data_IF_850539067713
#
_entry.id   IF_850539067713
#
_cell.length_a   1.000
_cell.length_b   1.000
_cell.length_c   1.000
_cell.angle_alpha   90.00
_cell.angle_beta   90.00
_cell.angle_gamma   90.00
#
_symmetry.space_group_name_H-M   'P 1'
#
loop_
_entity.id
_entity.type
_entity.pdbx_description
1 polymer ?
#
# COMPACT_ATOMS: atom_id res chain seq x y z
N UNK A 1 -61.91 -105.14 -3.74
CA UNK A 1 -60.35 -105.21 -3.57
C UNK A 1 -60.01 -103.52 -4.21
N UNK A 2 -60.50 -103.09 -3.18
CA UNK A 2 -59.81 -101.02 -3.65
C UNK A 2 -59.30 -100.93 -2.32
N UNK A 3 -59.19 -101.37 -1.52
CA UNK A 3 -58.07 -100.92 0.11
C UNK A 3 -56.86 -101.15 0.05
N UNK A 4 -55.83 -102.21 -0.60
CA UNK A 4 -54.85 -102.89 -1.10
C UNK A 4 -54.13 -101.55 -1.95
N UNK A 5 -54.51 -100.40 -2.72
CA UNK A 5 -53.92 -99.68 -3.54
C UNK A 5 -53.80 -98.29 -2.80
N UNK A 6 -54.48 -98.29 -1.65
CA UNK A 6 -54.63 -96.88 -1.38
C UNK A 6 -53.61 -96.26 0.06
N UNK A 7 -52.90 -97.69 0.46
CA UNK A 7 -51.88 -97.53 1.21
C UNK A 7 -50.47 -96.44 0.51
N UNK A 8 -49.95 -97.29 -0.41
CA UNK A 8 -49.02 -97.13 -1.71
C UNK A 8 -49.04 -95.91 -2.34
N UNK A 9 -50.35 -95.17 -2.39
CA UNK A 9 -50.62 -94.26 -3.16
C UNK A 9 -50.60 -93.27 -2.00
N UNK A 10 -51.23 -93.08 -0.80
CA UNK A 10 -50.78 -92.48 0.07
C UNK A 10 -49.47 -92.11 0.55
N UNK A 11 -48.60 -93.19 0.74
CA UNK A 11 -47.40 -92.78 0.63
C UNK A 11 -46.24 -92.33 0.26
N UNK A 12 -46.55 -92.69 -1.45
CA UNK A 12 -46.37 -91.63 -2.46
C UNK A 12 -46.77 -90.31 -2.69
N UNK A 13 -47.81 -89.94 -2.10
CA UNK A 13 -48.29 -88.55 -1.82
C UNK A 13 -47.65 -87.88 -1.08
N UNK A 14 -47.18 -88.37 0.36
CA UNK A 14 -46.74 -88.05 0.92
C UNK A 14 -44.97 -87.52 0.78
N UNK A 15 -44.38 -88.41 0.19
CA UNK A 15 -42.99 -88.26 -0.55
C UNK A 15 -43.08 -87.12 -1.42
N UNK A 16 -44.02 -87.48 -2.36
CA UNK A 16 -44.11 -85.89 -3.27
C UNK A 16 -44.28 -84.86 -2.42
N UNK A 17 -45.07 -84.20 -1.66
CA UNK A 17 -45.50 -83.64 -0.76
C UNK A 17 -44.12 -83.22 0.05
N UNK A 18 -43.26 -83.90 0.42
CA UNK A 18 -42.00 -83.32 0.98
C UNK A 18 -41.11 -82.82 0.42
N UNK A 19 -40.90 -83.83 -0.77
CA UNK A 19 -40.13 -83.05 -2.00
C UNK A 19 -40.72 -81.70 -2.54
N UNK A 20 -41.94 -81.42 -2.61
CA UNK A 20 -42.47 -80.18 -3.05
C UNK A 20 -41.72 -78.95 -1.67
N UNK A 21 -41.85 -79.76 -0.68
CA UNK A 21 -41.85 -78.61 0.50
C UNK A 21 -39.84 -77.91 0.81
N UNK A 22 -39.65 -79.07 0.07
CA UNK A 22 -38.04 -79.15 0.25
C UNK A 22 -37.78 -77.71 -0.87
N UNK A 23 -38.26 -77.69 -2.10
CA UNK A 23 -38.04 -76.77 -3.59
C UNK A 23 -38.38 -75.80 -2.75
N UNK A 24 -39.54 -75.61 -2.15
CA UNK A 24 -40.29 -74.31 -2.07
C UNK A 24 -39.25 -73.86 -0.42
N UNK A 25 -38.98 -74.43 -0.04
CA UNK A 25 -37.87 -73.54 1.27
C UNK A 25 -36.46 -73.61 0.96
N UNK A 26 -35.96 -74.41 -0.28
CA UNK A 26 -34.86 -73.64 -0.95
C UNK A 26 -35.14 -72.36 -1.95
N UNK A 27 -36.08 -72.46 -2.62
CA UNK A 27 -36.89 -70.53 -3.00
C UNK A 27 -36.94 -69.67 -2.24
N UNK A 28 -37.61 -69.82 -0.76
CA UNK A 28 -37.59 -68.91 0.05
C UNK A 28 -36.46 -68.61 0.76
N UNK A 29 -35.40 -69.30 1.10
CA UNK A 29 -33.95 -69.18 1.55
C UNK A 29 -33.09 -68.31 0.46
N UNK A 30 -33.87 -68.39 -1.27
CA UNK A 30 -32.08 -67.92 -2.32
C UNK A 30 -33.43 -66.58 -2.29
N UNK A 31 -34.41 -66.28 -1.98
CA UNK A 31 -35.27 -64.99 -1.63
C UNK A 31 -34.72 -64.34 -0.49
N UNK A 32 -34.89 -64.64 0.63
CA UNK A 32 -34.68 -64.04 2.09
C UNK A 32 -33.21 -63.53 1.51
N UNK A 33 -32.08 -64.24 0.90
CA UNK A 33 -30.76 -63.71 0.34
C UNK A 33 -30.93 -62.67 -0.06
N UNK A 34 -31.88 -63.07 -1.15
CA UNK A 34 -31.69 -61.65 -2.16
C UNK A 34 -32.36 -60.34 -1.40
N UNK A 35 -33.29 -60.46 -0.43
CA UNK A 35 -33.79 -59.36 0.21
C UNK A 35 -32.81 -58.82 1.08
N UNK A 36 -31.74 -59.98 1.85
CA UNK A 36 -30.52 -59.47 2.58
C UNK A 36 -29.79 -58.30 1.87
N UNK A 37 -29.65 -58.56 0.71
CA UNK A 37 -28.52 -58.34 0.03
C UNK A 37 -29.38 -56.97 -0.78
N UNK A 38 -30.06 -56.84 -1.35
CA UNK A 38 -31.05 -55.75 -1.56
C UNK A 38 -31.19 -54.60 -0.11
N UNK A 39 -31.31 -54.87 1.28
CA UNK A 39 -31.26 -54.09 2.54
C UNK A 39 -29.88 -53.65 2.70
N UNK A 40 -29.01 -54.74 2.50
CA UNK A 40 -27.61 -54.24 2.60
C UNK A 40 -27.13 -53.20 1.46
N UNK A 41 -27.74 -53.49 0.63
CA UNK A 41 -27.42 -52.32 -0.70
C UNK A 41 -28.10 -50.63 -0.72
N UNK A 42 -28.98 -50.87 -0.13
CA UNK A 42 -29.82 -50.16 0.37
C UNK A 42 -29.79 -48.94 1.71
N UNK A 43 -28.93 -49.77 2.05
CA UNK A 43 -28.40 -48.94 3.52
C UNK A 43 -27.05 -47.98 2.94
N UNK A 44 -26.28 -49.10 2.61
CA UNK A 44 -25.03 -48.67 1.93
C UNK A 44 -25.27 -47.40 1.13
N UNK A 45 -26.10 -47.38 0.11
CA UNK A 45 -26.70 -46.32 -0.79
C UNK A 45 -27.09 -45.08 0.01
N UNK A 46 -27.52 -45.60 0.86
CA UNK A 46 -28.24 -44.43 2.07
C UNK A 46 -27.06 -43.56 2.90
N UNK A 47 -26.67 -44.40 3.30
CA UNK A 47 -24.90 -44.13 3.74
C UNK A 47 -24.30 -43.23 3.38
N UNK A 48 -23.99 -43.92 1.77
CA UNK A 48 -23.32 -42.42 1.05
C UNK A 48 -23.51 -41.75 0.56
N UNK A 49 -25.01 -41.67 0.15
CA UNK A 49 -25.91 -40.22 -0.26
C UNK A 49 -26.08 -39.43 0.79
N UNK A 50 -25.92 -39.65 2.34
CA UNK A 50 -25.98 -38.86 3.27
C UNK A 50 -24.84 -38.42 3.01
N UNK A 51 -23.51 -39.27 3.20
CA UNK A 51 -22.62 -38.07 3.00
C UNK A 51 -22.10 -37.20 1.85
N UNK A 52 -22.62 -37.26 0.49
CA UNK A 52 -22.84 -36.55 -0.18
C UNK A 52 -23.61 -35.05 0.02
N UNK A 53 -24.96 -35.41 0.69
CA UNK A 53 -25.59 -34.39 1.59
C UNK A 53 -24.95 -33.48 2.69
N UNK A 54 -23.94 -33.94 3.12
CA UNK A 54 -23.52 -33.70 4.25
C UNK A 54 -21.97 -32.60 3.73
N UNK A 55 -21.80 -33.28 2.75
CA UNK A 55 -20.42 -32.67 2.15
C UNK A 55 -21.37 -31.21 0.66
N UNK A 56 -22.11 -31.59 0.56
CA UNK A 56 -23.10 -30.24 -0.18
C UNK A 56 -23.16 -28.93 1.02
N UNK A 57 -23.89 -29.38 2.11
CA UNK A 57 -24.01 -28.48 3.08
C UNK A 57 -22.65 -27.97 3.61
N UNK A 58 -21.66 -28.86 3.70
CA UNK A 58 -20.16 -27.99 4.15
C UNK A 58 -19.16 -27.01 3.34
N UNK A 59 -19.67 -27.37 1.70
CA UNK A 59 -19.23 -26.59 0.54
C UNK A 59 -20.26 -25.38 0.74
N UNK A 60 -21.43 -25.19 0.94
CA UNK A 60 -22.29 -24.17 1.47
C UNK A 60 -22.34 -23.24 2.16
N UNK A 61 -21.86 -24.13 3.31
CA UNK A 61 -21.41 -23.39 4.53
C UNK A 61 -20.05 -22.46 4.55
N UNK A 62 -19.20 -22.87 3.56
CA UNK A 62 -17.76 -22.75 3.14
C UNK A 62 -17.99 -21.82 2.59
N UNK A 63 -18.95 -21.75 1.24
CA UNK A 63 -19.24 -20.50 0.64
C UNK A 63 -20.42 -19.39 0.96
N UNK A 64 -20.85 -19.19 2.18
CA UNK A 64 -21.47 -18.27 2.63
C UNK A 64 -20.29 -17.94 3.49
N UNK A 65 -19.13 -18.67 4.22
CA UNK A 65 -18.36 -17.79 5.03
C UNK A 65 -17.07 -16.97 4.20
N UNK A 66 -16.73 -17.46 3.16
CA UNK A 66 -16.30 -16.83 2.10
C UNK A 66 -16.81 -15.81 1.33
N UNK A 67 -18.22 -16.01 0.95
CA UNK A 67 -19.03 -14.63 0.77
C UNK A 67 -18.89 -13.82 1.63
N UNK A 68 -19.11 -14.25 3.14
CA UNK A 68 -19.19 -12.81 4.19
C UNK A 68 -17.87 -12.09 3.98
N UNK A 69 -16.58 -13.18 4.83
CA UNK A 69 -15.34 -12.57 4.41
C UNK A 69 -15.06 -11.53 3.05
N UNK A 70 -15.77 -11.88 1.75
CA UNK A 70 -15.35 -10.97 0.52
C UNK A 70 -15.78 -9.58 0.93
N UNK A 71 -17.20 -9.71 1.49
CA UNK A 71 -17.67 -8.48 1.93
C UNK A 71 -17.35 -7.62 2.54
N UNK A 72 -16.97 -8.08 3.40
CA UNK A 72 -16.03 -7.34 4.64
C UNK A 72 -14.49 -6.86 3.71
N UNK A 73 -13.60 -7.29 3.09
CA UNK A 73 -12.46 -6.81 2.45
C UNK A 73 -13.61 -6.21 1.32
N UNK A 74 -14.05 -6.33 0.80
CA UNK A 74 -14.77 -4.61 -0.28
C UNK A 74 -14.93 -3.92 0.92
N UNK A 75 -15.82 -4.04 1.93
CA UNK A 75 -15.89 -2.50 2.82
C UNK A 75 -14.56 -2.18 3.20
N UNK A 76 -13.51 -2.48 3.41
CA UNK A 76 -12.05 -2.40 4.08
C UNK A 76 -11.70 -1.61 2.74
N UNK A 77 -11.56 -2.01 1.37
CA UNK A 77 -11.26 -1.13 0.15
C UNK A 77 -11.69 -0.39 -0.27
N UNK A 78 -13.10 -0.24 0.38
CA UNK A 78 -13.79 1.45 -0.47
C UNK A 78 -13.89 2.02 0.88
N UNK A 79 -13.21 1.61 1.99
CA UNK A 79 -12.97 2.69 2.82
C UNK A 79 -11.50 3.44 3.31
N UNK A 80 -10.28 2.50 2.29
CA UNK A 80 -8.76 2.68 2.12
C UNK A 80 -9.22 3.44 0.74
N UNK A 81 -9.92 3.41 -0.36
CA UNK A 81 -10.08 4.66 -1.48
C UNK A 81 -10.65 5.78 -1.24
N UNK A 82 -11.49 5.66 -0.03
CA UNK A 82 -12.44 6.88 0.51
C UNK A 82 -10.91 8.24 0.74
N UNK A 83 -10.28 6.74 1.91
CA UNK A 83 -9.09 7.34 2.67
C UNK A 83 -7.98 8.04 1.86
N UNK A 84 -7.60 7.13 0.85
CA UNK A 84 -6.60 7.52 -0.20
C UNK A 84 -7.10 8.77 -1.24
N UNK A 85 -8.14 8.94 -1.51
CA UNK A 85 -8.57 10.05 -2.27
C UNK A 85 -8.78 11.30 -1.69
N UNK A 86 -9.17 11.33 -0.37
CA UNK A 86 -8.77 12.25 0.64
C UNK A 86 -7.92 12.89 1.04
N UNK A 87 -6.52 11.99 1.59
CA UNK A 87 -5.27 12.17 1.64
C UNK A 87 -4.34 12.92 -0.50
N UNK A 88 -5.09 12.36 -1.28
CA UNK A 88 -4.55 13.24 -2.96
C UNK A 88 -5.31 14.41 -2.63
N UNK A 89 -6.50 14.34 -2.44
CA UNK A 89 -6.83 15.80 -1.97
C UNK A 89 -5.95 16.71 -1.24
N UNK A 90 -5.81 16.45 -0.28
CA UNK A 90 -5.31 17.44 1.14
C UNK A 90 -3.86 17.01 0.33
N UNK A 91 -2.90 16.60 0.12
CA UNK A 91 -2.25 16.70 -0.45
C UNK A 91 -1.97 17.82 -1.78
N UNK A 92 -2.42 17.58 -2.87
CA UNK A 92 -2.92 18.56 -4.21
C UNK A 92 -2.78 20.32 -3.53
N UNK A 93 -3.86 20.20 -2.32
CA UNK A 93 -3.91 21.56 -1.63
C UNK A 93 -2.79 22.21 -1.03
N UNK A 94 -1.91 21.14 -0.16
CA UNK A 94 -0.96 21.28 0.17
C UNK A 94 0.68 22.22 -0.57
N UNK A 95 0.23 21.09 -2.17
CA UNK A 95 1.24 21.44 -3.05
C UNK A 95 1.02 22.52 -3.70
N UNK A 96 -0.24 23.15 -3.50
CA UNK A 96 -1.03 24.89 -4.08
C UNK A 96 -0.25 25.42 -3.46
N UNK A 97 -0.48 25.59 -2.05
CA UNK A 97 -0.31 26.26 -1.09
C UNK A 97 1.51 26.48 -1.10
N UNK A 98 2.31 25.50 -0.99
CA UNK A 98 3.82 25.69 -1.16
C UNK A 98 4.22 26.68 -2.83
N UNK A 99 3.62 26.03 -3.28
CA UNK A 99 3.83 27.25 -4.87
C UNK A 99 3.33 28.61 -4.98
N UNK A 100 2.52 29.02 -3.87
CA UNK A 100 1.95 30.39 -3.95
C UNK A 100 3.16 30.78 -2.46
N UNK A 101 3.38 30.48 -2.05
CA UNK A 101 4.46 30.46 -0.82
C UNK A 101 5.61 30.66 -1.21
N UNK A 102 6.10 30.06 -2.51
CA UNK A 102 7.24 30.09 -2.99
C UNK A 102 7.02 31.18 -4.29
N UNK A 103 5.76 31.34 -4.69
CA UNK A 103 6.07 32.78 -5.56
C UNK A 103 5.79 33.90 -4.31
N UNK A 104 5.15 34.01 -3.12
CA UNK A 104 5.30 35.02 -2.08
C UNK A 104 6.81 35.09 -1.60
N UNK A 105 7.66 34.19 -1.29
CA UNK A 105 9.08 34.46 -1.35
C UNK A 105 10.11 35.36 -2.10
N UNK A 106 10.03 34.49 -3.58
CA UNK A 106 10.51 35.04 -4.84
C UNK A 106 9.59 36.61 -4.89
N UNK A 107 8.92 36.90 -4.34
CA UNK A 107 8.60 38.35 -5.27
C UNK A 107 9.15 39.28 -3.62
N UNK A 108 9.08 38.91 -2.29
CA UNK A 108 9.64 39.43 -1.52
C UNK A 108 10.94 39.20 -0.81
N UNK A 109 12.07 38.16 -1.92
CA UNK A 109 13.41 38.65 -1.93
C UNK A 109 13.44 39.47 -2.98
N UNK A 110 12.80 39.51 -4.07
CA UNK A 110 13.22 40.76 -4.88
C UNK A 110 12.54 42.09 -4.84
N UNK A 111 11.65 42.42 -3.88
CA UNK A 111 11.33 43.90 -3.33
C UNK A 111 12.69 43.71 -2.74
N UNK A 112 13.04 43.19 -1.36
CA UNK A 112 14.03 43.33 -0.98
C UNK A 112 15.76 43.79 -1.51
N UNK A 113 15.71 43.06 -2.18
CA UNK A 113 17.29 43.32 -3.71
C UNK A 113 17.08 44.34 -4.15
N UNK A 114 16.02 45.21 -4.43
CA UNK A 114 15.27 46.55 -4.66
C UNK A 114 15.54 47.69 -4.14
N UNK A 115 15.15 47.60 -2.50
CA UNK A 115 15.23 48.31 -1.50
C UNK A 115 16.91 48.19 -1.43
N UNK A 116 17.37 47.10 -0.90
CA UNK A 116 19.11 47.52 -0.73
C UNK A 116 20.02 48.34 -2.13
N UNK A 117 19.23 48.24 -3.09
CA UNK A 117 20.37 48.43 -4.11
C UNK A 117 19.87 50.33 -3.88
N UNK A 118 18.70 50.48 -3.82
CA UNK A 118 18.02 52.03 -2.99
C UNK A 118 18.66 53.03 -2.31
N UNK A 119 19.03 51.98 -0.97
CA UNK A 119 19.54 52.43 0.37
C UNK A 119 21.13 52.37 -0.28
N UNK A 120 21.52 51.82 -0.91
CA UNK A 120 22.98 51.92 -1.34
C UNK A 120 23.36 53.01 -2.19
N UNK A 121 22.21 53.23 -3.28
CA UNK A 121 22.49 54.23 -3.86
C UNK A 121 22.03 55.58 -3.15
N UNK A 122 21.27 55.59 -2.00
CA UNK A 122 21.24 56.97 -1.00
C UNK A 122 22.24 57.23 -0.30
N UNK A 123 22.62 56.02 0.46
CA UNK A 123 24.20 56.11 0.95
C UNK A 123 25.09 56.59 0.14
N UNK A 124 25.58 56.47 -1.23
CA UNK A 124 26.75 56.76 -1.54
C UNK A 124 26.54 58.34 -2.02
N UNK A 125 25.23 58.72 -2.37
CA UNK A 125 24.71 60.19 -2.13
C UNK A 125 24.74 60.70 -1.61
N UNK A 126 24.62 60.50 -0.37
CA UNK A 126 24.73 61.30 1.21
C UNK A 126 26.52 61.31 1.40
N UNK A 127 26.99 60.48 1.43
CA UNK A 127 28.43 60.21 1.01
C UNK A 127 29.43 61.37 0.26
N UNK A 128 28.76 61.11 -0.96
CA UNK A 128 29.09 62.24 -1.77
C UNK A 128 28.63 63.87 -1.87
N UNK A 129 27.49 63.96 -0.71
CA UNK A 129 27.26 65.18 -0.49
C UNK A 129 28.28 65.96 0.85
N UNK A 130 28.18 64.87 1.94
CA UNK A 130 29.04 64.99 3.32
C UNK A 130 30.37 65.73 2.43
N UNK A 131 30.94 64.67 1.78
CA UNK A 131 32.53 64.93 1.17
C UNK A 131 32.25 66.30 0.59
N UNK A 132 31.30 66.53 -0.45
CA UNK A 132 30.91 67.76 -1.15
C UNK A 132 31.41 69.17 0.28
N UNK A 133 30.20 68.79 1.39
CA UNK A 133 30.15 70.09 2.14
C UNK A 133 31.65 70.34 2.72
N UNK A 134 32.24 69.41 3.12
CA UNK A 134 33.23 68.83 3.75
C UNK A 134 34.22 69.93 3.04
N UNK A 135 34.38 69.84 1.88
CA UNK A 135 34.90 70.72 0.58
C UNK A 135 34.78 72.13 0.63
N UNK A 136 33.61 72.44 1.01
CA UNK A 136 33.09 73.83 0.78
C UNK A 136 33.31 74.65 2.14
N UNK A 137 33.74 73.59 3.33
CA UNK A 137 33.83 74.48 4.61
C UNK A 137 35.76 74.13 4.77
N UNK A 138 36.46 73.53 3.92
CA UNK A 138 37.79 73.96 3.38
C UNK A 138 37.89 74.98 2.81
N UNK A 139 36.88 75.22 2.05
CA UNK A 139 37.09 76.27 0.95
C UNK A 139 36.43 77.64 1.66
N UNK A 140 37.57 78.61 1.32
CA UNK A 140 37.41 80.18 2.44
C UNK A 140 35.86 80.80 1.40
N UNK A 141 35.39 81.03 2.58
CA UNK A 141 34.01 81.30 2.54
C UNK A 141 33.89 82.58 1.53
N UNK A 142 33.25 82.47 0.48
CA UNK A 142 32.85 83.99 -0.51
C UNK A 142 32.60 85.04 0.38
N UNK A 143 32.08 84.59 1.53
CA UNK A 143 31.86 86.22 2.49
C UNK A 143 33.29 86.62 2.99
N UNK A 144 34.26 86.29 2.77
CA UNK A 144 35.53 86.38 3.13
C UNK A 144 36.60 87.11 2.24
N UNK A 145 35.52 87.43 1.16
CA UNK A 145 36.19 87.99 -0.22
C UNK A 145 35.33 89.48 -0.20
N UNK A 146 34.38 89.41 0.16
CA UNK A 146 33.70 91.27 0.57
C UNK A 146 34.17 91.93 1.64
N UNK A 147 34.29 91.53 2.58
CA UNK A 147 35.45 92.28 3.46
C UNK A 147 36.80 92.62 3.53
N UNK A 148 36.51 93.17 2.77
CA UNK A 148 38.01 93.93 2.72
C UNK A 148 38.59 95.35 3.77
N UNK A 149 38.45 95.32 4.42
CA UNK A 149 38.66 96.08 5.33
C UNK A 149 37.31 95.59 6.72
N UNK A 150 38.01 95.93 7.95
CA UNK A 150 37.11 95.78 9.30
C UNK A 150 38.28 94.42 9.98
N UNK A 151 38.06 94.04 11.42
CA UNK A 151 39.37 94.41 12.13
C UNK A 151 39.76 93.08 12.40
N UNK A 152 41.06 92.79 13.49
CA UNK A 152 41.80 91.45 13.49
C UNK A 152 40.53 90.56 13.99
N UNK A 153 40.20 90.41 14.66
CA UNK A 153 38.54 89.16 15.21
C UNK A 153 38.27 88.63 14.09
N UNK A 154 38.27 89.34 12.89
CA UNK A 154 37.48 88.61 11.45
C UNK A 154 38.70 87.86 11.09
N UNK A 155 40.05 88.18 10.70
CA UNK A 155 41.04 87.38 9.81
C UNK A 155 41.27 86.02 10.43
N UNK A 156 40.98 85.93 12.18
CA UNK A 156 40.76 84.32 12.22
C UNK A 156 39.46 83.76 11.98
N UNK A 157 38.73 84.20 12.48
CA UNK A 157 37.54 83.75 11.61
C UNK A 157 37.51 83.32 10.04
N UNK A 158 38.02 84.20 9.27
CA UNK A 158 38.40 83.97 7.82
C UNK A 158 39.70 82.57 7.90
N UNK A 159 40.44 82.63 8.67
CA UNK A 159 41.29 81.88 8.48
C UNK A 159 42.72 82.23 7.43
N UNK A 160 42.95 83.45 7.56
CA UNK A 160 43.83 84.49 6.99
C UNK A 160 45.45 83.91 7.89
N UNK A 161 45.84 82.97 7.57
CA UNK A 161 47.47 82.41 7.98
C UNK A 161 48.36 82.28 7.15
N UNK A 162 49.06 83.51 6.85
CA UNK A 162 50.38 83.74 5.53
C UNK A 162 51.69 82.28 6.33
N UNK A 163 51.66 81.40 5.69
CA UNK A 163 52.70 80.38 6.03
C UNK A 163 53.64 81.13 5.59
N UNK A 164 54.47 80.68 7.01
CA UNK A 164 54.87 78.75 6.67
C UNK A 164 55.06 78.31 7.89
N UNK A 165 55.32 76.21 7.73
CA UNK A 165 55.69 75.98 8.12
C UNK A 165 55.55 75.07 9.30
N UNK A 166 54.76 74.07 9.24
CA UNK A 166 54.43 72.73 10.38
C UNK A 166 54.46 72.93 12.02
N UNK A 167 53.72 71.62 12.17
CA UNK A 167 53.37 71.65 13.44
C UNK A 167 51.68 72.14 14.06
N UNK A 168 50.60 71.79 14.25
CA UNK A 168 50.56 70.13 15.49
C UNK A 168 49.17 69.57 15.41
N UNK A 169 49.04 68.69 16.00
CA UNK A 169 48.08 67.91 16.70
C UNK A 169 46.73 67.84 15.81
N UNK A 170 46.07 66.54 15.08
CA UNK A 170 45.78 65.83 16.51
C UNK A 170 44.42 66.07 16.63
N UNK A 171 42.89 65.29 15.73
CA UNK A 171 42.02 64.69 16.29
C UNK A 171 41.41 63.81 14.67
N UNK A 172 42.32 62.60 15.60
CA UNK A 172 42.03 61.50 15.08
C UNK A 172 40.55 60.87 15.33
N UNK A 173 39.28 61.81 15.24
CA UNK A 173 38.08 61.05 14.96
C UNK A 173 38.48 59.73 14.50
N UNK A 174 38.38 59.07 15.49
CA UNK A 174 38.09 57.39 15.06
C UNK A 174 36.95 57.17 14.40
N UNK A 175 36.99 56.01 12.96
CA UNK A 175 35.28 56.19 12.51
C UNK A 175 34.83 54.84 13.83
N UNK A 176 33.50 55.05 13.87
CA UNK A 176 32.76 54.69 15.47
C UNK A 176 33.25 52.90 14.89
N UNK A 177 34.09 52.65 16.05
CA UNK A 177 34.37 50.86 16.04
C UNK A 177 33.01 50.56 16.33
N UNK A 178 32.29 49.99 14.86
CA UNK A 178 31.37 48.78 15.51
C UNK A 178 32.23 48.13 15.82
N UNK A 179 31.65 48.28 17.06
CA UNK A 179 32.30 46.56 18.17
C UNK A 179 31.42 45.81 17.25
N UNK A 180 32.12 45.24 16.36
CA UNK A 180 31.47 43.38 15.98
C UNK A 180 31.71 42.67 17.76
N UNK A 181 30.79 42.83 18.27
CA UNK A 181 29.99 42.15 19.44
C UNK A 181 29.73 41.01 18.39
N UNK A 182 30.91 40.08 18.80
CA UNK A 182 31.51 38.56 18.24
C UNK A 182 29.95 38.20 19.06
N UNK A 183 28.73 37.68 18.87
CA UNK A 183 27.84 36.70 19.59
C UNK A 183 28.49 35.21 18.71
N UNK A 184 29.77 34.88 18.78
CA UNK A 184 29.54 33.03 18.95
C UNK A 184 28.55 32.92 19.94
N UNK A 185 27.97 32.08 20.04
CA UNK A 185 27.69 30.75 18.72
C UNK A 185 26.01 30.62 18.69
N UNK A 186 25.72 29.50 17.55
CA UNK A 186 25.95 28.22 17.64
C UNK A 186 27.16 27.93 16.86
N UNK A 187 27.86 26.63 16.68
CA UNK A 187 27.82 26.15 15.72
C UNK A 187 26.38 25.32 15.12
N UNK A 188 26.49 25.17 14.22
CA UNK A 188 25.49 24.49 13.35
C UNK A 188 26.81 23.04 13.39
N UNK A 189 26.88 22.34 15.02
CA UNK A 189 27.52 21.20 14.56
C UNK A 189 26.69 20.58 12.69
N UNK A 190 27.32 20.66 11.95
CA UNK A 190 27.30 19.52 10.96
C UNK A 190 27.07 18.32 11.60
N UNK A 191 25.58 17.79 12.24
CA UNK A 191 25.07 16.67 11.87
C UNK A 191 24.88 16.36 10.11
N UNK A 192 26.47 15.91 9.93
CA UNK A 192 26.41 15.03 9.09
C UNK A 192 25.52 13.90 9.30
N UNK A 193 23.91 14.13 8.65
CA UNK A 193 23.32 12.90 8.09
C UNK A 193 24.12 12.54 7.39
N UNK A 194 24.38 11.40 8.33
CA UNK A 194 25.06 10.32 7.29
C UNK A 194 24.41 10.15 6.65
N UNK A 195 24.00 9.44 5.02
CA UNK A 195 22.35 8.88 4.66
C UNK A 195 22.34 7.96 5.30
N UNK A 196 20.36 7.90 5.63
CA UNK A 196 20.20 6.92 6.02
C UNK A 196 20.77 5.85 5.89
N UNK A 197 21.57 4.83 6.43
CA UNK A 197 21.44 3.72 6.75
C UNK A 197 20.92 2.89 5.98
N UNK A 198 20.41 2.52 4.54
CA UNK A 198 18.99 1.07 4.95
C UNK A 198 20.24 -0.15 5.37
N UNK A 199 19.50 -0.02 6.79
CA UNK A 199 19.03 -1.12 7.63
C UNK A 199 17.85 -1.61 6.46
N UNK A 200 18.86 -2.66 5.31
CA UNK A 200 18.09 -3.17 4.99
C UNK A 200 18.14 -4.41 6.71
N UNK A 201 16.70 -3.75 6.93
CA UNK A 201 16.36 -5.59 7.66
C UNK A 201 16.28 -6.28 6.67
N UNK A 202 17.69 -6.68 6.63
CA UNK A 202 17.71 -8.64 6.68
C UNK A 202 16.29 -8.69 7.71
N UNK A 203 15.18 -8.67 6.72
CA UNK A 203 14.23 -10.08 6.98
C UNK A 203 15.36 -11.14 6.73
N UNK A 204 15.56 -11.81 7.96
CA UNK A 204 15.80 -13.14 8.02
C UNK A 204 14.91 -13.70 6.95
N UNK A 205 15.05 -14.43 6.15
CA UNK A 205 13.63 -15.24 5.67
C UNK A 205 13.46 -16.11 6.80
N UNK A 206 12.41 -16.14 6.73
CA UNK A 206 11.55 -16.48 7.83
C UNK A 206 12.14 -18.21 7.69
N UNK A 207 12.97 -18.33 9.05
CA UNK A 207 13.48 -19.54 9.61
C UNK A 207 12.74 -21.13 8.66
N UNK A 208 12.67 -21.63 7.76
CA UNK A 208 12.34 -22.85 7.60
C UNK A 208 12.97 -23.35 8.53
N UNK A 209 11.94 -23.71 9.92
CA UNK A 209 11.95 -24.87 10.29
C UNK A 209 11.66 -26.12 9.17
N UNK A 210 12.91 -26.51 8.65
CA UNK A 210 13.06 -27.93 7.80
C UNK A 210 12.96 -28.51 9.11
N UNK A 211 11.82 -28.92 9.10
CA UNK A 211 10.74 -30.35 9.80
C UNK A 211 11.52 -31.18 8.73
N UNK A 212 12.72 -31.49 8.75
CA UNK A 212 13.27 -32.98 8.53
C UNK A 212 12.29 -34.15 8.91
N UNK A 213 11.05 -33.91 8.13
CA UNK A 213 10.68 -35.42 7.96
C UNK A 213 11.26 -36.18 6.91
N UNK A 214 12.00 -37.75 8.03
CA UNK A 214 12.56 -38.57 7.09
C UNK A 214 11.99 -39.20 5.82
N UNK A 215 12.17 -39.14 5.07
CA UNK A 215 11.52 -39.90 4.15
C UNK A 215 10.78 -41.10 4.34
N UNK A 216 9.76 -41.43 3.72
CA UNK A 216 9.05 -42.37 4.19
C UNK A 216 9.97 -43.31 3.16
N UNK A 217 10.45 -44.40 3.97
CA UNK A 217 10.74 -46.01 2.90
C UNK A 217 9.78 -45.67 2.06
N UNK A 218 9.59 -45.84 0.64
CA UNK A 218 8.89 -46.18 0.29
C UNK A 218 9.63 -48.39 -0.53
N UNK A 219 8.95 -48.49 0.49
CA UNK A 219 9.08 -50.24 -0.19
C UNK A 219 8.52 -50.39 -1.31
N UNK A 220 8.80 -50.91 -2.06
CA UNK A 220 8.32 -51.07 -3.94
C UNK A 220 7.75 -51.95 -3.49
N UNK A 221 6.51 -51.61 -4.30
CA UNK A 221 5.33 -52.53 -4.95
C UNK A 221 5.18 -52.15 -6.47
N UNK A 222 5.87 -53.47 -6.81
CA UNK A 222 5.50 -53.87 -8.57
C UNK A 222 4.28 -53.88 -8.59
N UNK A 223 3.39 -53.05 -9.53
CA UNK A 223 1.78 -53.19 -9.73
C UNK A 223 2.44 -52.81 -11.43
N UNK A 224 1.60 -53.77 -12.00
CA UNK A 224 1.51 -54.14 -13.27
C UNK A 224 0.81 -53.07 -14.65
N UNK A 225 1.20 -52.47 -15.30
CA UNK A 225 0.12 -52.01 -16.13
C UNK A 225 -1.04 -52.90 -16.38
N UNK A 226 -1.74 -52.20 -16.52
CA UNK A 226 -3.31 -52.36 -17.14
C UNK A 226 -3.52 -52.43 -18.34
N UNK A 227 -4.22 -53.46 -19.17
CA UNK A 227 -4.13 -53.14 -20.75
C UNK A 227 -5.46 -52.48 -20.53
N UNK A 228 -4.99 -51.42 -21.35
CA UNK A 228 -6.46 -50.96 -22.48
C UNK A 228 -7.21 -51.65 -23.15
N UNK A 229 -8.22 -51.71 -22.97
CA UNK A 229 -9.57 -52.36 -23.87
C UNK A 229 -10.04 -51.14 -24.62
N UNK A 230 -10.05 -50.99 -25.77
CA UNK A 230 -10.68 -50.19 -26.73
C UNK A 230 -11.90 -50.24 -27.00
N UNK A 231 -13.26 -49.75 -26.39
CA UNK A 231 -14.22 -50.10 -26.63
C UNK A 231 -14.64 -48.50 -27.84
N UNK A 232 -14.88 -49.46 -28.92
CA UNK A 232 -15.74 -48.98 -29.79
C UNK A 232 -17.31 -48.13 -29.55
N UNK A 233 -17.24 -46.67 -29.29
CA UNK A 233 -18.32 -45.94 -29.41
C UNK A 233 -19.07 -46.22 -30.79
N UNK A 234 -20.43 -46.61 -30.92
CA UNK A 234 -21.47 -46.36 -31.74
C UNK A 234 -22.18 -44.82 -31.82
N UNK A 235 -22.81 -44.12 -32.89
CA UNK A 235 -23.19 -42.55 -33.09
C UNK A 235 -24.36 -42.67 -32.14
N UNK A 236 -25.10 -41.88 -31.87
CA UNK A 236 -26.04 -41.38 -31.26
C UNK A 236 -27.11 -41.42 -32.70
N UNK A 237 -28.46 -42.48 -32.19
CA UNK A 237 -29.55 -41.99 -32.93
C UNK A 237 -30.39 -40.79 -33.07
N UNK A 238 -30.43 -39.80 -33.69
CA UNK A 238 -31.58 -38.33 -34.08
C UNK A 238 -33.12 -39.33 -33.90
N UNK A 239 -33.53 -38.71 -32.62
CA UNK A 239 -34.85 -38.44 -32.49
C UNK A 239 -35.73 -37.57 -32.82
N UNK A 240 -36.96 -38.15 -34.55
CA UNK A 240 -37.89 -36.80 -35.03
C UNK A 240 -38.59 -36.34 -33.84
N UNK A 241 -38.35 -34.74 -33.72
CA UNK A 241 -39.91 -34.46 -33.11
C UNK A 241 -40.69 -33.93 -33.44
N UNK A 242 -41.81 -35.02 -33.43
CA UNK A 242 -43.09 -34.88 -34.08
C UNK A 242 -44.06 -34.10 -33.69
N UNK A 243 -44.06 -32.70 -34.20
CA UNK A 243 -44.88 -31.79 -33.86
C UNK A 243 -46.67 -32.31 -33.77
N UNK A 244 -46.93 -31.80 -32.97
CA UNK A 244 -48.83 -31.86 -32.27
C UNK A 244 -49.27 -30.41 -33.12
N UNK A 245 -50.62 -30.29 -33.67
CA UNK A 245 -51.21 -29.58 -34.42
C UNK A 245 -52.14 -28.82 -33.18
N UNK A 246 -52.31 -27.87 -33.56
CA UNK A 246 -53.01 -26.64 -32.55
C UNK A 246 -54.45 -26.72 -32.28
N UNK A 247 -54.90 -26.94 -31.07
CA UNK A 247 -56.00 -26.41 -30.79
C UNK A 247 -56.66 -25.45 -30.61
N UNK A 248 -58.24 -25.10 -30.76
CA UNK A 248 -59.17 -23.66 -31.14
C UNK A 248 -58.75 -23.32 -29.62
#
# INVERSE_FOLDING_TARGET
MKAQLVLPVTLFASVILVGFIKIRKKEYDKEEKMNRFQDIKLRVTNDVLQEYQNEEIDRQKKLEKTQTDLKNVEEEVTMLQTKAEKTKGDADVCLGAQKTDADQVAASEANLNGIKAELEKEMAELTAEIDDLKKQLAGRSAVCNFLKEIPDPVKDMCGIKDEPKAQEQEQKAEPPKQEEKKEEPPKQEEKKEEPPKQEEKKEEPPKQEEKKEEPPKQEGKKEEPPKQEEKKEEPPKQEEKKAEPPKQ
#
